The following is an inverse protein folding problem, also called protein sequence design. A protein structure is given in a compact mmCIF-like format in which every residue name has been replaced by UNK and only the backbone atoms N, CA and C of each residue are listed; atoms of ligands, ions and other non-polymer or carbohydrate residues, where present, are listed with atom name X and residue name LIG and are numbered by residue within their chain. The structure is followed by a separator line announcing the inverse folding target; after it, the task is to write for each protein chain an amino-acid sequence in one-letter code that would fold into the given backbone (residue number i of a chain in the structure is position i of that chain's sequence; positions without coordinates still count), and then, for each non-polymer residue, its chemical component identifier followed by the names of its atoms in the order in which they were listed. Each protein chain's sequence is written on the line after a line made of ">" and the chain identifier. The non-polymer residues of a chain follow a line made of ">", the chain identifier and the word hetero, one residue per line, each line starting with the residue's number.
data_IF_156759992401
#
_entry.id   IF_156759992401
#
_cell.length_a   1.000
_cell.length_b   1.000
_cell.length_c   1.000
_cell.angle_alpha   90.00
_cell.angle_beta   90.00
_cell.angle_gamma   90.00
#
_symmetry.space_group_name_H-M   'P 1'
#
loop_
_entity.id
_entity.type
_entity.pdbx_description
1 polymer ?
#
# COMPACT_ATOMS: atom_id res chain seq x y z
N UNK A 1 -6.82 0.83 9.24
CA UNK A 1 -7.28 -0.35 8.82
C UNK A 1 -6.49 -0.57 8.07
N UNK A 2 -6.46 -2.19 8.37
CA UNK A 2 -5.35 -2.69 7.50
C UNK A 2 -6.04 -4.27 6.82
N UNK A 3 -6.30 -3.71 5.38
CA UNK A 3 -7.06 -5.50 4.38
C UNK A 3 -5.98 -6.29 4.17
N UNK A 4 -6.49 -7.60 4.04
CA UNK A 4 -5.47 -8.16 3.71
C UNK A 4 -6.05 -9.35 2.60
N UNK A 5 -5.21 -9.75 1.91
CA UNK A 5 -5.93 -11.08 1.04
C UNK A 5 -6.23 -12.05 2.14
N UNK A 6 -7.52 -13.18 1.30
CA UNK A 6 -8.20 -14.42 2.32
C UNK A 6 -7.78 -15.52 2.31
N UNK A 7 -6.22 -15.69 1.84
CA UNK A 7 -5.59 -17.28 1.57
C UNK A 7 -5.52 -17.49 3.18
N UNK A 8 -4.99 -18.88 2.98
CA UNK A 8 -5.11 -19.53 4.30
C UNK A 8 -4.00 -18.85 5.44
N UNK A 9 -3.14 -18.84 4.63
CA UNK A 9 -1.39 -18.52 5.16
C UNK A 9 -1.72 -16.67 5.97
N UNK A 10 -2.45 -16.40 5.48
CA UNK A 10 -2.75 -14.82 6.16
C UNK A 10 -3.28 -15.12 7.39
N UNK A 11 -3.91 -16.09 7.93
CA UNK A 11 -4.94 -15.80 8.67
C UNK A 11 -4.24 -16.33 10.40
N UNK A 12 -2.59 -16.03 9.79
CA UNK A 12 -2.15 -16.35 11.44
C UNK A 12 -2.31 -15.83 12.59
N UNK A 13 -2.33 -16.28 13.58
CA UNK A 13 -3.20 -15.57 14.64
C UNK A 13 -1.86 -14.10 15.58
N UNK A 14 -0.99 -14.65 15.15
CA UNK A 14 -0.04 -14.00 15.43
C UNK A 14 -0.02 -12.11 14.44
N UNK A 15 -0.26 -12.47 13.23
CA UNK A 15 -0.04 -11.19 12.55
C UNK A 15 -1.15 -10.60 13.11
N UNK A 16 -2.75 -11.37 13.37
CA UNK A 16 -4.20 -10.67 13.77
C UNK A 16 -3.57 -9.67 15.02
N UNK A 17 -2.77 -10.26 15.93
CA UNK A 17 -2.71 -10.18 17.34
C UNK A 17 -2.08 -8.74 17.09
N UNK A 18 -0.70 -8.85 16.23
CA UNK A 18 0.16 -7.39 15.94
C UNK A 18 -0.45 -6.60 15.39
N UNK A 19 -0.87 -6.67 14.30
CA UNK A 19 -2.04 -5.42 13.97
C UNK A 19 -3.30 -4.77 14.70
N UNK A 20 -3.40 -5.55 15.59
CA UNK A 20 -4.43 -5.04 16.68
C UNK A 20 -3.86 -4.46 18.09
N UNK A 21 -2.50 -4.69 18.04
CA UNK A 21 -1.56 -4.08 19.49
C UNK A 21 -1.46 -2.55 18.14
N UNK A 22 -1.52 -2.67 17.99
CA UNK A 22 -1.24 -1.12 16.94
C UNK A 22 -2.47 -0.39 17.08
N UNK A 23 -3.25 -0.89 17.58
CA UNK A 23 -4.84 0.16 17.31
C UNK A 23 -5.83 -0.11 15.70
N UNK A 24 -5.07 -1.19 14.70
CA UNK A 24 -5.82 -1.09 14.09
C UNK A 24 -6.80 -2.59 13.62
N UNK A 25 -7.56 -2.06 12.63
CA UNK A 25 -9.08 -3.48 12.33
C UNK A 25 -8.22 -4.18 11.16
N UNK A 26 -7.86 -5.42 11.16
CA UNK A 26 -7.68 -6.42 10.02
C UNK A 26 -8.65 -6.58 9.63
N UNK A 27 -8.91 -6.63 8.41
CA UNK A 27 -10.00 -7.24 7.29
C UNK A 27 -9.58 -7.81 6.01
N UNK A 28 -10.04 -9.23 5.73
CA UNK A 28 -10.01 -9.85 5.13
C UNK A 28 -10.99 -9.64 4.01
N UNK A 29 -10.52 -9.71 2.79
CA UNK A 29 -11.13 -9.68 1.50
C UNK A 29 -12.07 -11.08 1.04
N UNK A 30 -13.36 -11.18 0.47
CA UNK A 30 -14.08 -12.07 0.07
C UNK A 30 -12.86 -13.21 -0.52
N UNK A 31 -12.78 -14.20 -0.31
CA UNK A 31 -12.22 -15.33 -0.85
C UNK A 31 -12.58 -15.40 -2.30
N UNK A 32 -11.39 -15.57 -3.19
CA UNK A 32 -11.34 -15.71 -4.79
C UNK A 32 -12.05 -14.26 -5.48
N UNK A 33 -12.27 -12.94 -4.83
CA UNK A 33 -12.42 -12.33 -4.88
C UNK A 33 -11.85 -11.15 -5.71
N UNK A 34 -10.73 -11.27 -6.59
CA UNK A 34 -9.98 -10.16 -6.93
C UNK A 34 -10.11 -8.94 -7.16
N UNK A 35 -11.17 -8.85 -7.57
CA UNK A 35 -11.62 -7.82 -8.45
C UNK A 35 -12.12 -6.30 -6.88
N UNK A 36 -12.26 -6.94 -5.72
CA UNK A 36 -12.33 -6.53 -4.50
C UNK A 36 -11.06 -6.52 -3.47
N UNK A 37 -10.31 -6.60 -4.12
CA UNK A 37 -8.54 -6.68 -3.30
C UNK A 37 -8.07 -5.42 -3.96
N UNK A 38 -7.86 -4.35 -3.64
CA UNK A 38 -6.94 -3.22 -3.63
C UNK A 38 -5.44 -3.30 -4.33
N UNK A 39 -4.85 -4.13 -4.01
CA UNK A 39 -3.51 -4.83 -4.15
C UNK A 39 -3.32 -4.91 -5.49
N UNK A 40 -4.57 -5.61 -6.13
CA UNK A 40 -4.66 -6.09 -7.43
C UNK A 40 -4.44 -4.81 -8.62
N UNK A 41 -4.81 -3.86 -8.35
CA UNK A 41 -4.85 -2.30 -9.19
C UNK A 41 -3.55 -1.55 -8.99
N UNK A 42 -2.96 -1.72 -7.63
CA UNK A 42 -2.01 -1.38 -7.63
C UNK A 42 -0.54 -2.18 -7.75
N UNK A 43 -0.99 -3.43 -8.69
CA UNK A 43 0.16 -3.71 -8.92
C UNK A 43 0.00 -3.84 -10.31
N UNK A 44 -1.05 -3.21 -11.12
CA UNK A 44 -1.29 -3.01 -12.68
C UNK A 44 -0.57 -1.53 -12.55
N UNK A 45 -0.99 -0.56 -12.02
CA UNK A 45 -0.37 0.28 -11.79
C UNK A 45 1.19 0.48 -11.80
N UNK A 46 1.96 -0.13 -10.46
CA UNK A 46 3.00 -0.46 -10.56
C UNK A 46 3.82 -1.64 -11.81
N UNK A 47 3.40 -2.22 -12.13
CA UNK A 47 3.60 -3.23 -13.68
C UNK A 47 3.80 -2.20 -14.97
N UNK A 48 3.01 -1.20 -14.81
CA UNK A 48 2.48 -0.53 -15.92
C UNK A 48 4.05 0.57 -15.68
N UNK A 49 4.23 1.15 -14.60
CA UNK A 49 5.36 2.04 -14.42
C UNK A 49 6.57 1.35 -14.46
N UNK A 50 6.85 -0.12 -14.17
CA UNK A 50 8.35 -1.10 -14.72
C UNK A 50 8.20 -0.95 -16.06
N UNK A 51 6.66 -1.35 -16.75
CA UNK A 51 7.32 -1.47 -18.49
C UNK A 51 7.52 -0.09 -19.14
N UNK A 52 6.94 1.31 -18.46
CA UNK A 52 7.40 2.87 -19.12
C UNK A 52 8.95 2.99 -18.66
N UNK A 53 9.54 3.14 -17.07
CA UNK A 53 10.84 3.07 -16.40
C UNK A 53 11.80 1.96 -17.33
N UNK A 54 11.51 1.01 -18.27
CA UNK A 54 12.55 -0.09 -18.71
C UNK A 54 12.76 0.52 -20.11
N UNK A 55 11.74 0.93 -20.47
CA UNK A 55 11.80 2.05 -21.97
C UNK A 55 12.91 3.19 -21.76
N UNK A 56 13.24 3.88 -20.66
CA UNK A 56 13.57 5.08 -20.28
C UNK A 56 15.49 4.49 -20.33
N UNK A 57 15.41 3.26 -19.52
CA UNK A 57 17.16 3.11 -19.93
C UNK A 57 17.84 3.31 -18.13
N UNK A 58 17.19 4.15 -17.56
CA UNK A 58 18.16 4.74 -16.68
C UNK A 58 17.41 3.84 -15.50
N UNK A 59 18.78 4.15 -14.33
CA UNK A 59 18.50 3.46 -12.83
C UNK A 59 18.33 1.88 -12.25
N UNK A 60 19.15 1.09 -13.29
CA UNK A 60 19.31 -0.29 -13.05
C UNK A 60 17.80 -1.05 -12.45
N UNK A 61 17.76 -2.03 -12.14
CA UNK A 61 16.94 -2.89 -11.45
C UNK A 61 16.06 -2.45 -10.31
N UNK A 62 17.10 -1.87 -9.18
CA UNK A 62 16.36 -0.99 -7.80
C UNK A 62 15.90 0.21 -8.11
N UNK A 63 16.39 0.60 -8.99
CA UNK A 63 15.83 1.89 -9.11
C UNK A 63 14.93 1.88 -10.48
N UNK A 64 14.65 1.24 -10.68
CA UNK A 64 13.50 0.88 -12.05
C UNK A 64 11.80 0.49 -10.45
N UNK A 65 12.56 -0.37 -9.85
CA UNK A 65 11.57 -0.83 -8.51
C UNK A 65 10.71 0.89 -8.09
N UNK A 66 11.76 1.23 -7.39
CA UNK A 66 11.67 2.33 -6.93
C UNK A 66 10.64 3.46 -7.72
N UNK A 67 10.63 3.59 -8.88
CA UNK A 67 10.22 4.72 -9.63
C UNK A 67 8.60 3.80 -9.79
N UNK A 68 8.72 2.67 -10.21
CA UNK A 68 7.51 1.73 -10.21
C UNK A 68 6.42 1.96 -9.03
N UNK A 69 7.21 1.96 -8.14
CA UNK A 69 6.32 2.57 -6.84
C UNK A 69 5.89 3.42 -7.20
N UNK A 70 6.36 4.84 -7.67
CA UNK A 70 5.80 6.14 -7.75
C UNK A 70 4.32 6.43 -8.59
N UNK A 71 4.53 5.38 -9.62
CA UNK A 71 3.16 5.71 -10.60
C UNK A 71 1.94 5.42 -9.46
N UNK A 72 1.89 4.88 -8.71
CA UNK A 72 0.65 4.66 -7.61
C UNK A 72 0.46 6.44 -6.94
N UNK A 73 -0.19 6.59 -7.57
CA UNK A 73 -0.98 8.39 -6.74
C UNK A 73 -1.71 8.33 -5.71
N UNK A 74 -1.73 9.17 -5.33
CA UNK A 74 -2.52 9.24 -3.60
C UNK A 74 -4.21 9.11 -4.51
N UNK A 75 -4.51 10.29 -5.33
CA UNK A 75 -5.75 10.28 -6.27
C UNK A 75 -5.98 8.79 -6.86
N UNK A 76 -5.52 8.13 -7.28
CA UNK A 76 -5.45 6.88 -7.81
C UNK A 76 -5.95 5.83 -6.95
N UNK A 77 -4.80 6.26 -5.93
CA UNK A 77 -5.30 4.59 -4.39
C UNK A 77 -6.53 5.02 -4.01
N UNK A 78 -6.87 6.27 -3.38
CA UNK A 78 -8.20 6.87 -2.86
C UNK A 78 -9.28 5.74 -4.21
N UNK A 79 -9.13 6.47 -5.52
CA UNK A 79 -10.50 5.54 -6.53
C UNK A 79 -10.19 4.29 -6.40
N UNK A 80 -8.74 3.23 -6.36
CA UNK A 80 -8.79 2.13 -6.15
C UNK A 80 -10.02 1.44 -5.04
N UNK A 81 -9.23 2.35 -3.71
CA UNK A 81 -9.94 1.33 -2.54
C UNK A 81 -11.77 1.93 -2.88
N UNK A 82 -12.01 2.79 -3.24
CA UNK A 82 -13.37 3.08 -3.56
C UNK A 82 -14.13 1.97 -4.26
N UNK A 83 -13.54 2.07 -5.33
CA UNK A 83 -13.63 1.04 -6.77
C UNK A 83 -13.78 -0.30 -5.67
N UNK A 84 -13.51 -0.88 -5.21
CA UNK A 84 -13.51 -2.00 -4.23
C UNK A 84 -14.19 -2.02 -2.92
N UNK A 85 -15.06 -1.00 -2.83
CA UNK A 85 -16.21 -0.84 -2.08
C UNK A 85 -15.75 -0.69 -0.56
N UNK A 86 -14.71 -0.08 -0.46
CA UNK A 86 -13.87 0.44 0.97
C UNK A 86 -14.57 1.62 1.74
N UNK A 87 -15.71 1.11 2.36
CA UNK A 87 -16.24 2.51 2.97
C UNK A 87 -15.78 3.49 3.65
N UNK A 88 -16.10 5.25 4.18
CA UNK A 88 -15.15 5.79 4.77
C UNK A 88 -14.49 6.68 3.77
N UNK A 89 -14.24 6.92 2.79
CA UNK A 89 -13.77 7.23 2.30
C UNK A 89 -13.77 8.48 1.36
N UNK A 90 -14.14 9.75 2.31
CA UNK A 90 -14.57 11.20 2.18
C UNK A 90 -15.22 11.29 0.55
N UNK A 91 -15.55 12.84 0.47
CA UNK A 91 -15.54 13.42 -0.75
C UNK A 91 -14.81 13.74 -1.80
N UNK A 92 -14.70 13.54 -3.20
CA UNK A 92 -13.86 13.80 -4.16
C UNK A 92 -13.31 15.05 -4.01
N UNK A 93 -13.75 16.36 -4.02
CA UNK A 93 -13.17 17.76 -3.42
C UNK A 93 -12.36 18.10 -2.48
N UNK A 94 -12.14 17.42 -1.58
CA UNK A 94 -11.56 17.19 -0.46
C UNK A 94 -9.55 16.96 -0.62
N UNK A 95 -9.67 16.39 -1.11
CA UNK A 95 -8.11 15.82 -1.73
C UNK A 95 -7.45 16.53 -2.71
N UNK A 96 -8.44 17.03 -3.80
CA UNK A 96 -7.84 17.32 -4.99
C UNK A 96 -6.92 19.00 -4.45
N UNK A 97 -7.79 19.51 -3.14
CA UNK A 97 -7.33 20.86 -2.68
C UNK A 97 -6.12 20.43 -2.07
N UNK A 98 -6.07 18.84 -1.36
CA UNK A 98 -4.35 18.46 -0.64
C UNK A 98 -3.32 18.69 -1.32
N UNK A 99 -3.04 17.81 -2.61
CA UNK A 99 -2.60 17.62 -3.74
C UNK A 99 -2.24 19.24 -4.45
N UNK A 100 -2.77 19.99 -4.30
CA UNK A 100 -2.71 21.70 -5.14
C UNK A 100 -1.87 22.33 -3.81
N UNK A 101 -1.68 21.76 -2.64
CA UNK A 101 -0.54 22.33 -1.39
C UNK A 101 0.92 21.75 -1.22
N UNK A 102 0.75 20.26 -2.75
CA UNK A 102 2.34 19.70 -2.50
C UNK A 102 2.85 19.11 -1.77
N UNK A 103 1.84 18.78 -0.79
CA UNK A 103 1.82 17.43 0.77
C UNK A 103 1.62 16.04 0.21
N UNK A 104 2.69 15.78 0.11
CA UNK A 104 2.74 13.77 -0.20
C UNK A 104 1.61 13.26 1.07
N UNK A 105 0.14 13.01 1.13
CA UNK A 105 0.01 12.44 2.07
C UNK A 105 -0.28 11.24 1.92
N UNK A 106 0.63 10.52 1.21
CA UNK A 106 0.20 8.91 0.96
C UNK A 106 0.99 7.87 1.09
N UNK A 107 2.66 8.56 1.13
CA UNK A 107 3.77 7.54 1.28
C UNK A 107 4.07 7.43 2.92
N UNK A 108 3.18 8.21 3.75
CA UNK A 108 3.58 7.43 5.21
C UNK A 108 3.00 6.53 5.79
N UNK A 109 1.65 6.02 5.39
CA UNK A 109 0.95 5.22 5.97
C UNK A 109 0.76 3.76 5.44
N UNK A 110 1.36 3.63 4.11
CA UNK A 110 0.67 2.04 3.53
C UNK A 110 2.04 1.16 2.96
N UNK A 111 3.34 2.03 2.62
CA UNK A 111 4.76 1.44 1.86
C UNK A 111 5.93 1.04 2.56
N UNK A 112 5.90 1.78 4.01
CA UNK A 112 7.07 1.09 4.68
C UNK A 112 7.68 0.19 5.84
N UNK A 113 6.19 -0.26 6.21
CA UNK A 113 6.06 -1.74 6.69
C UNK A 113 6.22 -2.84 6.33
N UNK A 114 5.13 -2.67 5.32
CA UNK A 114 4.56 -4.24 4.30
C UNK A 114 6.04 -4.85 3.38
N UNK A 115 6.48 -3.92 2.74
CA UNK A 115 7.23 -4.28 1.90
C UNK A 115 8.89 -4.77 2.28
N UNK A 116 8.95 -4.36 3.38
CA UNK A 116 10.42 -4.93 4.10
C UNK A 116 10.13 -6.82 4.84
N UNK A 117 8.78 -6.99 4.89
CA UNK A 117 8.27 -8.64 5.46
C UNK A 117 8.58 -9.49 4.17
N UNK A 118 8.36 -9.07 3.26
CA UNK A 118 7.99 -10.08 2.06
C UNK A 118 9.59 -10.19 1.19
N UNK A 119 10.49 -8.72 0.93
CA UNK A 119 11.73 -8.98 -0.06
C UNK A 119 12.89 -9.24 0.64
N UNK A 120 13.07 -9.34 2.74
CA UNK A 120 14.34 -9.67 2.70
C UNK A 120 14.16 -10.61 4.17
N UNK A 121 13.16 -11.16 4.20
CA UNK A 121 13.06 -12.56 5.09
C UNK A 121 13.83 -12.18 6.27
N UNK A 122 13.85 -11.65 7.21
CA UNK A 122 14.46 -10.87 8.26
C UNK A 122 13.49 -9.71 9.22
N UNK A 123 13.17 -10.01 10.26
CA UNK A 123 13.27 -8.91 11.07
C UNK A 123 13.68 -8.33 11.55
N UNK A 124 13.65 -6.51 11.45
CA UNK A 124 14.12 -5.57 12.04
C UNK A 124 12.93 -4.77 12.60
N UNK A 125 13.04 -5.15 14.09
CA UNK A 125 12.79 -4.00 14.94
C UNK A 125 13.69 -3.03 15.24
N UNK A 126 12.50 -2.15 14.03
CA UNK A 126 13.36 -0.73 14.11
C UNK A 126 13.10 0.42 15.34
N UNK A 127 13.39 0.32 16.60
CA UNK A 127 13.70 1.02 17.90
C UNK A 127 13.26 2.26 17.41
N UNK A 128 12.12 3.05 17.87
CA UNK A 128 12.04 4.61 17.69
C UNK A 128 11.83 4.93 19.21
N UNK A 129 12.84 5.76 19.33
CA UNK A 129 12.75 6.26 20.86
C UNK A 129 11.85 7.52 21.01
N UNK A 130 11.01 7.22 22.02
CA UNK A 130 10.50 8.59 22.49
C UNK A 130 11.07 9.74 23.29
N UNK A 131 11.79 10.56 22.51
CA UNK A 131 12.23 11.20 23.23
C UNK A 131 11.92 12.82 23.37
N UNK A 132 11.87 13.51 24.24
CA UNK A 132 11.44 15.02 25.05
C UNK A 132 11.14 16.16 24.33
#
# INVERSE_FOLDING_TARGET
>A
VVFMDNVPFHHDPKVKRLINSKGAILIYTAPYSPDLNPIEYFFRLYKDGLKRGRRNGRGGRLGNHRRGLGFVKPVAARNIFRHCGVPGLGPKEEYEAAEAGGGGFVQDFIFDEVLEMDLFGGAVVGNLNLGA
#
